data_IF_710939650261
#
_entry.id   IF_710939650261
#
_cell.length_a   1.000
_cell.length_b   1.000
_cell.length_c   1.000
_cell.angle_alpha   90.00
_cell.angle_beta   90.00
_cell.angle_gamma   90.00
#
_symmetry.space_group_name_H-M   'P 1'
#
loop_
_entity.id
_entity.type
_entity.pdbx_description
1 polymer ?
#
# COMPACT_ATOMS: atom_id res chain seq x y z
N UNK A 1 10.14 -1.35 -10.56
CA UNK A 1 10.38 -0.36 -12.19
C UNK A 1 9.05 -0.23 -12.56
N UNK A 2 8.60 0.97 -13.10
CA UNK A 2 7.44 1.69 -13.79
C UNK A 2 5.97 1.38 -12.73
N UNK A 3 6.46 1.20 -11.76
CA UNK A 3 5.02 1.04 -10.67
C UNK A 3 4.86 -0.13 -10.58
N UNK A 4 5.82 -0.74 -10.50
CA UNK A 4 5.45 -2.59 -10.62
C UNK A 4 6.59 -3.19 -9.66
N UNK A 5 5.90 -3.86 -8.74
CA UNK A 5 7.04 -5.23 -8.42
C UNK A 5 7.43 -5.67 -8.94
N UNK A 6 8.96 -6.15 -9.31
CA UNK A 6 9.86 -6.72 -9.79
C UNK A 6 10.01 -7.89 -9.39
N UNK A 7 10.60 -8.25 -8.03
CA UNK A 7 11.56 -9.15 -6.94
C UNK A 7 10.96 -8.91 -5.50
N UNK A 8 11.29 -10.17 -5.01
CA UNK A 8 11.13 -9.89 -3.61
C UNK A 8 12.56 -10.35 -3.17
N UNK A 9 13.20 -9.47 -2.47
CA UNK A 9 14.88 -9.54 -2.05
C UNK A 9 14.94 -10.44 -0.57
N UNK A 10 13.68 -10.49 0.11
CA UNK A 10 14.14 -11.08 1.19
C UNK A 10 13.86 -13.03 1.24
N UNK A 11 13.91 -13.47 2.26
CA UNK A 11 13.91 -15.25 2.03
C UNK A 11 12.76 -15.57 3.21
N UNK A 12 12.63 -16.56 2.77
CA UNK A 12 11.37 -17.54 3.78
C UNK A 12 10.20 -18.27 3.17
N UNK A 13 9.13 -18.25 3.65
CA UNK A 13 8.05 -19.17 3.07
C UNK A 13 7.05 -18.07 2.27
N UNK A 14 6.81 -17.08 3.14
CA UNK A 14 5.86 -15.79 2.65
C UNK A 14 6.40 -15.31 1.41
N UNK A 15 7.91 -15.06 1.62
CA UNK A 15 8.47 -14.52 0.25
C UNK A 15 8.67 -15.43 -1.04
N UNK A 16 9.04 -16.61 -0.73
CA UNK A 16 8.81 -17.51 -2.01
C UNK A 16 7.52 -17.84 -2.50
N UNK A 17 6.31 -17.80 -1.83
CA UNK A 17 4.77 -17.23 -2.33
C UNK A 17 4.38 -16.28 -3.02
N UNK A 18 5.41 -15.18 -2.63
CA UNK A 18 5.18 -13.53 -3.15
C UNK A 18 6.09 -13.57 -4.27
N UNK A 19 7.06 -14.33 -4.41
CA UNK A 19 7.93 -14.32 -5.47
C UNK A 19 7.57 -15.56 -6.65
N UNK A 20 6.46 -16.42 -6.10
CA UNK A 20 6.18 -17.50 -7.22
C UNK A 20 4.71 -16.83 -7.67
N UNK A 21 4.12 -16.18 -6.92
CA UNK A 21 3.12 -15.56 -7.59
C UNK A 21 3.08 -13.83 -8.59
N UNK A 22 4.24 -13.54 -8.46
CA UNK A 22 4.41 -12.59 -9.28
C UNK A 22 5.34 -13.01 -10.30
N UNK A 23 5.84 -13.84 -10.60
CA UNK A 23 6.38 -15.08 -11.49
C UNK A 23 5.57 -15.03 -12.33
N UNK A 24 4.20 -15.58 -12.08
CA UNK A 24 2.89 -16.08 -12.60
C UNK A 24 1.97 -15.39 -13.02
N UNK A 25 2.12 -14.00 -12.72
CA UNK A 25 0.96 -13.20 -12.51
C UNK A 25 1.52 -12.13 -12.43
N UNK A 26 2.18 -11.31 -13.59
CA UNK A 26 2.46 -9.69 -13.25
C UNK A 26 2.27 -9.06 -12.98
N UNK A 27 0.57 -8.95 -13.53
CA UNK A 27 -0.35 -7.73 -13.40
C UNK A 27 -0.46 -7.65 -11.59
N UNK A 28 -0.09 -9.15 -11.04
CA UNK A 28 -0.17 -8.39 -9.49
C UNK A 28 0.87 -7.79 -8.92
N UNK A 29 2.10 -7.46 -9.69
CA UNK A 29 2.78 -6.87 -9.35
C UNK A 29 3.11 -5.34 -9.58
N UNK A 30 1.95 -4.88 -9.82
CA UNK A 30 1.17 -3.77 -10.17
C UNK A 30 0.67 -2.70 -8.49
N UNK A 31 1.57 -1.49 -8.28
CA UNK A 31 1.36 -0.91 -7.32
C UNK A 31 -0.02 0.17 -7.18
N UNK A 32 -0.99 -0.56 -7.18
CA UNK A 32 -2.78 -0.05 -7.58
C UNK A 32 -2.69 1.17 -7.07
N UNK A 33 -2.72 1.01 -5.61
CA UNK A 33 -2.67 1.76 -4.60
C UNK A 33 -1.49 2.44 -3.80
N UNK A 34 -1.24 3.84 -2.98
CA UNK A 34 -1.22 4.13 -2.08
C UNK A 34 -1.84 5.27 -1.19
N UNK A 35 -2.35 4.62 -0.30
CA UNK A 35 -2.88 5.13 0.65
C UNK A 35 -2.96 5.52 1.68
N UNK A 36 -3.10 7.18 2.22
CA UNK A 36 -2.55 7.60 4.10
C UNK A 36 -4.04 7.67 4.62
N UNK A 37 -4.24 6.65 5.15
CA UNK A 37 -5.45 7.42 6.16
C UNK A 37 -4.77 7.85 6.99
N UNK A 38 -5.90 8.73 7.75
CA UNK A 38 -5.67 9.53 8.88
C UNK A 38 -6.37 9.25 10.32
N UNK A 39 -7.23 8.63 9.89
CA UNK A 39 -8.59 8.39 10.73
C UNK A 39 -7.84 7.56 12.47
N UNK A 40 -6.92 6.95 12.36
CA UNK A 40 -5.95 6.56 13.22
C UNK A 40 -5.21 7.44 14.40
N UNK A 41 -5.21 8.70 13.89
CA UNK A 41 -4.85 9.70 14.77
C UNK A 41 -5.63 10.75 15.25
N UNK A 42 -6.80 10.42 14.92
CA UNK A 42 -8.19 10.79 15.69
C UNK A 42 -8.69 9.91 16.30
N UNK A 43 -8.12 8.58 17.14
CA UNK A 43 -8.68 7.91 17.61
C UNK A 43 -9.58 6.83 17.44
N UNK A 44 -9.41 6.81 16.08
CA UNK A 44 -10.37 5.73 15.18
C UNK A 44 -9.67 4.19 15.33
N UNK A 45 -10.03 3.05 16.30
CA UNK A 45 -9.93 2.42 16.60
C UNK A 45 -10.01 0.91 14.88
N UNK A 46 -9.23 -0.28 15.13
CA UNK A 46 -8.74 -1.02 13.84
C UNK A 46 -10.23 -1.98 14.24
N UNK A 47 -11.37 -2.83 13.32
CA UNK A 47 -12.32 -3.62 13.52
C UNK A 47 -11.94 -4.80 12.98
N UNK A 48 -10.92 -4.84 12.11
CA UNK A 48 -10.74 -6.03 11.28
C UNK A 48 -11.74 -6.22 10.12
N UNK A 49 -12.03 -4.98 9.49
CA UNK A 49 -12.15 -4.67 8.43
C UNK A 49 -11.55 -3.93 7.23
N UNK A 50 -11.16 -4.92 6.25
CA UNK A 50 -10.08 -4.15 5.74
C UNK A 50 -10.30 -2.62 4.94
N UNK A 51 -11.61 -2.56 4.31
CA UNK A 51 -12.42 -1.57 3.87
C UNK A 51 -12.37 -0.51 5.00
N UNK A 52 -12.54 -0.45 5.71
CA UNK A 52 -12.40 0.33 7.04
C UNK A 52 -10.93 0.74 7.60
N UNK A 53 -10.60 -0.01 7.83
CA UNK A 53 -9.34 -0.18 8.38
C UNK A 53 -8.03 0.46 7.72
N UNK A 54 -8.05 0.23 6.08
CA UNK A 54 -7.72 1.60 5.75
C UNK A 54 -7.24 2.89 5.72
N UNK A 55 -8.36 3.32 6.11
CA UNK A 55 -8.88 4.82 6.74
C UNK A 55 -7.99 4.84 7.52
N UNK A 56 -7.73 4.16 8.53
CA UNK A 56 -6.65 4.03 9.70
C UNK A 56 -5.21 4.72 9.00
N UNK A 57 -4.74 4.68 8.08
CA UNK A 57 -3.05 4.69 8.13
C UNK A 57 -2.47 4.30 6.98
N UNK A 58 -1.14 4.64 6.65
CA UNK A 58 -0.91 4.59 5.51
C UNK A 58 -1.12 2.54 4.97
N UNK A 59 -1.54 2.34 3.81
CA UNK A 59 -1.88 1.04 2.81
C UNK A 59 -1.21 1.16 1.80
N UNK A 60 -1.07 -0.19 1.42
CA UNK A 60 -0.54 -0.10 -0.40
C UNK A 60 -1.57 -1.36 -1.02
N UNK A 61 -2.25 -1.01 -1.97
CA UNK A 61 -2.95 -2.34 -2.80
C UNK A 61 -1.92 -2.53 -4.25
N UNK A 62 -1.58 -3.79 -4.47
CA UNK A 62 -0.97 -4.64 -5.42
C UNK A 62 -2.19 -5.04 -6.11
N UNK A 63 -1.89 -4.87 -7.72
CA UNK A 63 -2.73 -6.00 -8.78
C UNK A 63 -3.74 -4.67 -9.62
N UNK A 64 -5.27 -4.62 -9.26
CA UNK A 64 -6.26 -4.30 -10.04
C UNK A 64 -6.09 -2.65 -9.74
N UNK A 65 -6.10 -2.08 -11.06
CA UNK A 65 -5.84 -0.26 -10.63
C UNK A 65 -7.08 0.50 -11.39
N UNK A 66 -7.81 0.03 -12.20
CA UNK A 66 -8.64 0.87 -13.34
C UNK A 66 -9.55 1.28 -13.16
N UNK A 67 -10.45 0.48 -11.51
CA UNK A 67 -11.58 1.73 -11.16
C UNK A 67 -10.94 2.72 -10.24
N UNK A 68 -9.92 2.80 -10.29
CA UNK A 68 -8.86 4.40 -9.86
C UNK A 68 -8.81 5.06 -11.13
N UNK A 69 -8.74 4.72 -12.16
CA UNK A 69 -8.27 5.29 -13.12
C UNK A 69 -6.87 4.67 -13.41
N UNK A 70 -6.31 4.06 -13.13
CA UNK A 70 -4.95 3.09 -13.64
C UNK A 70 -5.28 2.43 -14.79
N UNK A 71 -4.24 1.78 -15.59
CA UNK A 71 -3.86 1.02 -16.42
C UNK A 71 -4.28 -0.48 -16.71
N UNK A 72 -3.98 -1.29 -15.19
CA UNK A 72 -4.17 -2.42 -14.84
C UNK A 72 -5.38 -2.75 -14.51
N UNK A 73 -6.47 -3.67 -15.86
CA UNK A 73 -7.08 -3.92 -15.29
C UNK A 73 -7.49 -5.27 -15.77
N UNK A 74 -8.89 -6.15 -15.98
CA UNK A 74 -8.65 -7.65 -15.94
C UNK A 74 -8.05 -8.06 -17.20
N UNK A 75 -8.07 -7.33 -18.01
CA UNK A 75 -7.02 -8.38 -19.28
C UNK A 75 -5.88 -8.10 -19.18
N UNK A 76 -5.22 -7.76 -18.40
CA UNK A 76 -3.79 -7.47 -18.30
C UNK A 76 -3.62 -8.93 -17.07
N UNK A 77 -4.45 -9.13 -16.58
CA UNK A 77 -3.87 -10.95 -15.88
C UNK A 77 -4.50 -12.04 -16.85
N UNK A 78 -3.68 -13.41 -16.39
CA UNK A 78 -3.64 -14.19 -16.94
C UNK A 78 -5.10 -14.81 -17.59
N UNK A 79 -6.23 -15.14 -16.44
CA UNK A 79 -7.52 -15.51 -16.18
C UNK A 79 -8.11 -14.36 -15.63
N UNK A 80 -9.69 -14.68 -15.26
CA UNK A 80 -10.23 -14.10 -14.57
C UNK A 80 -10.63 -14.03 -12.98
N UNK A 81 -9.87 -15.16 -12.93
CA UNK A 81 -9.83 -15.58 -10.83
C UNK A 81 -8.61 -15.44 -10.43
N UNK A 82 -7.45 -14.78 -11.59
CA UNK A 82 -6.31 -13.85 -10.81
C UNK A 82 -6.41 -12.61 -10.61
N UNK A 83 -7.72 -12.00 -11.32
CA UNK A 83 -8.01 -10.77 -11.19
C UNK A 83 -8.34 -10.59 -9.96
N UNK A 84 -7.16 -9.09 -9.01
CA UNK A 84 -6.78 -9.17 -7.47
C UNK A 84 -6.10 -7.81 -7.71
N UNK A 85 -7.17 -7.02 -6.58
CA UNK A 85 -6.98 -5.64 -5.83
C UNK A 85 -6.81 -6.30 -4.48
N UNK A 86 -5.75 -6.20 -3.88
CA UNK A 86 -5.44 -6.55 -2.86
C UNK A 86 -4.28 -5.35 -1.79
N UNK A 87 -5.05 -5.33 -0.86
CA UNK A 87 -4.90 -4.10 0.11
C UNK A 87 -4.15 -4.22 1.30
N UNK A 88 -2.53 -3.83 1.83
CA UNK A 88 -1.89 -4.09 3.00
C UNK A 88 -2.16 -3.07 3.66
N UNK A 89 -2.79 -2.84 4.91
CA UNK A 89 -3.07 -1.96 5.94
C UNK A 89 -1.69 -1.85 6.68
N UNK A 90 -1.38 -0.94 6.97
CA UNK A 90 0.18 -1.09 7.69
C UNK A 90 0.10 -0.10 9.01
N UNK A 91 -0.91 -0.13 9.93
CA UNK A 91 -0.85 0.31 11.37
C UNK A 91 -0.73 -0.73 12.03
N UNK A 92 -0.51 -0.44 13.62
CA UNK A 92 0.30 -1.20 14.58
C UNK A 92 -1.06 -2.36 14.88
N UNK A 93 -1.98 -2.00 14.88
CA UNK A 93 -2.60 -3.01 15.62
C UNK A 93 -3.47 -4.37 14.63
N UNK A 94 -2.88 -3.87 13.08
CA UNK A 94 -2.38 -4.79 12.11
C UNK A 94 -1.93 -5.55 12.18
N UNK A 95 -0.70 -4.80 12.06
CA UNK A 95 1.02 -5.19 11.59
C UNK A 95 1.70 -4.95 12.46
N UNK A 96 2.07 -5.75 14.04
CA UNK A 96 2.68 -4.87 15.02
C UNK A 96 4.13 -5.53 14.71
N UNK A 97 4.73 -5.94 13.83
CA UNK A 97 5.78 -5.80 13.05
C UNK A 97 6.50 -5.32 12.36
N UNK A 98 5.81 -4.85 11.85
CA UNK A 98 5.96 -3.72 10.59
C UNK A 98 5.49 -2.30 10.87
N UNK A 99 6.49 -1.28 10.30
CA UNK A 99 6.18 0.32 10.68
C UNK A 99 7.12 0.71 9.64
N UNK A 100 5.87 1.79 9.14
CA UNK A 100 6.23 2.55 7.67
C UNK A 100 7.66 3.58 8.91
N UNK A 101 8.80 3.60 8.78
CA UNK A 101 10.22 4.10 9.23
C UNK A 101 10.02 5.33 8.67
N UNK A 102 9.85 5.64 7.10
CA UNK A 102 9.83 6.98 6.64
C UNK A 102 8.90 6.47 5.75
N UNK A 103 8.55 8.27 5.24
CA UNK A 103 7.25 8.10 3.96
C UNK A 103 7.59 9.69 3.39
N UNK A 104 8.44 10.28 2.58
CA UNK A 104 8.57 11.25 2.01
C UNK A 104 7.42 11.50 0.47
N UNK A 105 7.17 12.28 0.29
CA UNK A 105 6.67 13.40 -0.81
C UNK A 105 8.14 14.01 -1.74
N UNK A 106 8.03 13.60 -2.55
CA UNK A 106 9.20 14.94 -3.20
C UNK A 106 8.04 15.09 -4.57
N UNK A 107 7.95 16.66 -4.82
CA UNK A 107 7.36 17.36 -5.23
C UNK A 107 8.41 17.21 -6.94
N UNK A 108 7.88 17.38 -8.14
CA UNK A 108 8.03 18.06 -9.53
C UNK A 108 9.46 18.70 -9.36
N UNK A 109 9.16 20.68 -8.40
CA UNK A 109 9.83 21.21 -8.42
C UNK A 109 11.42 21.00 -7.62
N UNK A 110 11.64 19.64 -7.09
CA UNK A 110 12.27 18.65 -6.07
C UNK A 110 12.07 19.26 -4.41
N UNK A 111 10.99 19.89 -4.13
CA UNK A 111 10.78 20.05 -2.62
C UNK A 111 10.34 18.91 -2.37
N UNK A 112 10.95 18.28 -1.28
CA UNK A 112 10.85 17.39 -0.19
C UNK A 112 9.99 18.11 1.11
N UNK A 113 9.03 16.84 1.49
CA UNK A 113 7.90 16.83 2.49
C UNK A 113 7.60 15.48 3.05
N UNK A 114 8.15 15.80 4.45
CA UNK A 114 7.69 14.79 5.25
C UNK A 114 6.46 14.22 5.75
N UNK A 115 5.68 13.27 5.30
CA UNK A 115 4.56 12.73 5.54
C UNK A 115 4.56 11.99 6.78
N UNK A 116 5.72 10.62 7.04
CA UNK A 116 5.53 9.78 8.04
C UNK A 116 6.91 9.58 8.74
N UNK A 117 7.32 9.47 9.55
CA UNK A 117 8.36 8.98 10.40
C UNK A 117 7.71 8.36 11.23
N UNK A 118 8.77 6.73 11.27
CA UNK A 118 8.40 5.65 12.91
C UNK A 118 6.35 5.64 13.12
N UNK A 119 6.09 5.11 11.80
CA UNK A 119 4.74 4.79 11.58
C UNK A 119 3.70 6.30 11.85
N UNK A 120 4.35 7.16 12.72
CA UNK A 120 3.21 8.69 12.82
C UNK A 120 3.56 9.71 11.34
N UNK A 121 2.18 10.44 11.29
CA UNK A 121 2.42 11.52 10.57
C UNK A 121 3.40 12.39 11.30
N UNK A 122 4.31 13.22 10.29
CA UNK A 122 4.77 14.38 10.38
C UNK A 122 3.97 15.50 10.41
N UNK A 123 2.91 15.36 10.20
CA UNK A 123 1.82 16.49 10.01
C UNK A 123 0.77 16.64 10.86
N UNK A 124 0.77 18.13 11.57
CA UNK A 124 0.02 18.49 12.48
C UNK A 124 -1.38 18.94 11.96
N UNK A 125 -2.54 17.71 12.33
CA UNK A 125 -3.48 18.22 11.51
C UNK A 125 -4.75 19.25 12.31
N UNK A 126 -4.34 19.22 13.62
CA UNK A 126 -5.24 20.42 14.38
C UNK A 126 -4.52 22.00 14.44
N UNK A 127 -3.30 22.16 13.03
CA UNK A 127 -2.90 23.96 12.38
C UNK A 127 -3.50 23.58 11.26
N UNK A 128 -4.18 22.68 10.76
CA UNK A 128 -5.24 22.79 9.11
C UNK A 128 -6.24 23.84 9.54
N UNK A 129 -6.23 24.85 8.58
CA UNK A 129 -7.12 25.49 8.72
C UNK A 129 -8.89 25.12 8.13
#
# INVERSE_FOLDING_TARGET
>A
EENRAVEVVSSGPESEREAELLAREPAYGNMAELGLGILGDFGIEAIGTVLLDEKLGLHIAVGRSDHFGGQVGPPQFSRPEAVVHQDRVYVPELQPRVVAARVDLQREDGVKLALMRNGKFAIDFDDIP
#
